data_IF_906396683477
#
_entry.id   IF_906396683477
#
_cell.length_a   1.000
_cell.length_b   1.000
_cell.length_c   1.000
_cell.angle_alpha   90.00
_cell.angle_beta   90.00
_cell.angle_gamma   90.00
#
_symmetry.space_group_name_H-M   'P 1'
#
loop_
_entity.id
_entity.type
_entity.pdbx_description
1 polymer ?
#
# COMPACT_ATOMS: atom_id res chain seq x y z
N UNK A 1 11.07 22.02 -42.35
CA UNK A 1 9.99 21.32 -42.08
C UNK A 1 10.32 20.39 -41.48
N UNK A 2 10.15 20.46 -40.12
CA UNK A 2 10.20 19.12 -39.11
C UNK A 2 8.53 19.03 -38.59
N UNK A 3 8.76 17.70 -39.65
CA UNK A 3 8.23 16.66 -39.11
C UNK A 3 7.62 16.05 -38.06
N UNK A 4 6.56 16.97 -37.33
CA UNK A 4 6.10 16.29 -36.11
C UNK A 4 5.59 14.76 -36.06
N UNK A 5 6.77 13.91 -35.29
CA UNK A 5 6.29 12.55 -34.93
C UNK A 5 4.72 12.40 -34.17
N UNK A 6 3.95 11.77 -34.65
CA UNK A 6 2.86 11.80 -33.83
C UNK A 6 2.94 11.34 -32.52
N UNK A 7 2.08 12.10 -31.82
CA UNK A 7 2.24 11.39 -30.27
C UNK A 7 1.09 10.33 -30.37
N UNK A 8 2.04 8.97 -29.42
CA UNK A 8 0.70 7.57 -29.69
C UNK A 8 -0.57 8.47 -28.90
N UNK A 9 -1.62 7.59 -29.36
CA UNK A 9 -2.88 7.95 -29.36
C UNK A 9 -3.37 7.55 -27.63
N UNK A 10 -3.76 8.50 -27.09
CA UNK A 10 -4.06 8.44 -25.85
C UNK A 10 -6.02 7.30 -25.56
N UNK A 11 -5.63 6.22 -24.92
CA UNK A 11 -6.71 5.51 -25.60
C UNK A 11 -8.12 6.24 -24.66
N UNK A 12 -9.41 6.34 -25.58
CA UNK A 12 -10.78 6.85 -25.26
C UNK A 12 -10.99 6.33 -24.25
N UNK A 13 -11.61 7.23 -23.80
CA UNK A 13 -12.60 6.33 -22.14
C UNK A 13 -13.61 5.46 -22.62
N UNK A 14 -13.19 4.22 -21.91
CA UNK A 14 -14.01 2.85 -22.51
C UNK A 14 -13.45 2.01 -23.22
N UNK A 15 -12.02 2.00 -23.58
CA UNK A 15 -11.61 0.80 -24.28
C UNK A 15 -10.97 0.14 -23.03
N UNK A 16 -11.17 -1.14 -23.28
CA UNK A 16 -10.64 -1.85 -22.20
C UNK A 16 -9.81 -2.53 -22.25
N UNK A 17 -8.44 -2.00 -21.82
CA UNK A 17 -6.79 -2.80 -21.81
C UNK A 17 -7.35 -4.20 -21.50
N UNK A 18 -6.41 -5.12 -22.53
CA UNK A 18 -6.77 -6.72 -21.94
C UNK A 18 -5.65 -6.85 -20.98
N UNK A 19 -6.13 -7.78 -19.78
CA UNK A 19 -6.17 -7.90 -18.33
C UNK A 19 -4.40 -8.48 -18.83
N UNK A 20 -3.76 -9.42 -19.84
CA UNK A 20 -2.81 -9.54 -20.06
C UNK A 20 -1.50 -8.04 -20.41
N UNK A 21 -2.06 -6.95 -20.74
CA UNK A 21 -1.25 -6.10 -20.83
C UNK A 21 -1.13 -5.40 -19.41
N UNK A 22 -2.10 -5.47 -18.76
CA UNK A 22 -2.12 -4.92 -17.20
C UNK A 22 -0.80 -5.86 -16.43
N UNK A 23 -0.74 -7.43 -16.30
CA UNK A 23 0.11 -7.92 -16.10
C UNK A 23 1.16 -7.81 -16.73
N UNK A 24 1.55 -7.32 -17.80
CA UNK A 24 2.57 -7.15 -18.22
C UNK A 24 4.08 -6.06 -18.06
N UNK A 25 3.36 -4.73 -17.41
CA UNK A 25 4.07 -3.38 -16.82
C UNK A 25 4.42 -4.05 -14.98
N UNK A 26 3.35 -5.13 -14.28
CA UNK A 26 3.42 -5.53 -12.99
C UNK A 26 5.00 -6.11 -12.62
N UNK A 27 5.89 -5.73 -11.88
CA UNK A 27 7.10 -6.14 -11.52
C UNK A 27 6.65 -6.43 -9.70
N UNK A 28 6.65 -7.43 -9.40
CA UNK A 28 6.24 -8.63 -8.36
C UNK A 28 7.79 -7.55 -7.60
N UNK A 29 8.52 -8.20 -7.90
CA UNK A 29 10.23 -7.71 -6.82
C UNK A 29 10.34 -5.93 -5.89
N UNK A 30 9.65 -5.46 -6.87
CA UNK A 30 9.90 -4.08 -6.59
C UNK A 30 8.72 -3.56 -5.40
N UNK A 31 7.50 -4.37 -5.47
CA UNK A 31 6.68 -4.27 -4.39
C UNK A 31 7.17 -4.83 -3.01
N UNK A 32 7.77 -6.28 -3.46
CA UNK A 32 8.28 -6.77 -2.29
C UNK A 32 9.76 -5.81 -1.72
N UNK A 33 10.43 -5.63 -2.55
CA UNK A 33 11.52 -4.00 -2.21
C UNK A 33 11.21 -3.15 -1.08
N UNK A 34 9.80 -2.87 -1.75
CA UNK A 34 9.33 -1.91 -1.25
C UNK A 34 8.57 -1.94 0.33
N UNK A 35 7.87 -2.85 0.39
CA UNK A 35 7.38 -3.61 1.70
C UNK A 35 8.20 -4.12 2.53
N UNK A 36 9.68 -4.61 2.56
CA UNK A 36 10.59 -5.23 3.07
C UNK A 36 10.70 -4.36 4.49
N UNK A 37 10.47 -3.42 4.65
CA UNK A 37 10.98 -2.54 6.06
C UNK A 37 9.83 -3.07 6.95
N UNK A 38 8.70 -2.81 6.59
CA UNK A 38 7.54 -3.17 7.84
C UNK A 38 7.08 -4.58 7.70
N UNK A 39 7.74 -5.69 6.32
CA UNK A 39 7.63 -7.13 6.22
C UNK A 39 8.60 -7.59 6.44
N UNK A 40 9.97 -7.76 7.28
CA UNK A 40 11.01 -8.37 7.00
C UNK A 40 11.06 -9.53 7.08
N UNK A 41 9.93 -10.56 7.57
CA UNK A 41 10.22 -12.02 7.03
C UNK A 41 9.54 -12.35 5.84
N UNK A 42 10.06 -13.20 4.98
CA UNK A 42 9.89 -13.15 4.26
C UNK A 42 8.20 -13.75 3.36
N UNK A 43 8.17 -15.13 4.46
CA UNK A 43 7.03 -15.65 4.20
C UNK A 43 5.83 -14.40 4.43
N UNK A 44 5.76 -13.53 5.09
CA UNK A 44 4.73 -12.76 5.44
C UNK A 44 4.98 -11.15 4.26
N UNK A 45 5.66 -11.23 4.10
CA UNK A 45 6.11 -10.28 2.86
C UNK A 45 5.25 -10.62 1.79
N UNK A 46 5.90 -12.32 1.08
CA UNK A 46 4.90 -12.62 -0.24
C UNK A 46 3.73 -12.75 -0.16
N UNK A 47 3.05 -13.59 1.14
CA UNK A 47 1.38 -13.09 1.70
C UNK A 47 1.14 -11.90 1.02
N UNK A 48 1.56 -10.76 1.61
CA UNK A 48 0.88 -9.47 1.74
C UNK A 48 0.73 -9.12 -0.12
N UNK A 49 2.17 -9.46 -0.77
CA UNK A 49 2.43 -9.03 -1.98
C UNK A 49 1.40 -9.93 -2.74
N UNK A 50 1.42 -11.14 -2.43
CA UNK A 50 0.11 -12.18 -3.35
C UNK A 50 -1.18 -11.81 -3.06
N UNK A 51 -1.84 -11.39 -1.73
CA UNK A 51 -3.07 -10.30 -1.84
C UNK A 51 -3.02 -9.45 -2.51
N UNK A 52 -1.93 -8.63 -2.51
CA UNK A 52 -1.99 -6.76 -3.50
C UNK A 52 -1.62 -7.27 -5.21
N UNK A 53 -1.23 -8.29 -5.43
CA UNK A 53 -0.44 -8.49 -6.92
C UNK A 53 -1.93 -9.80 -7.67
N UNK A 54 -2.20 -10.67 -7.26
CA UNK A 54 -2.67 -11.87 -7.49
C UNK A 54 -4.41 -11.81 -7.29
N UNK A 55 -4.62 -11.49 -6.72
CA UNK A 55 -6.08 -11.25 -5.78
C UNK A 55 -6.96 -10.28 -6.15
N UNK A 56 -7.69 -11.01 -6.83
CA UNK A 56 -9.28 -9.99 -7.22
C UNK A 56 -9.16 -9.47 -8.99
N UNK A 57 -9.90 -8.31 -8.95
CA UNK A 57 -10.44 -7.87 -10.54
C UNK A 57 -8.77 -7.14 -11.00
N UNK A 58 -8.33 -7.54 -12.12
CA UNK A 58 -6.50 -6.83 -12.78
C UNK A 58 -6.45 -5.52 -12.64
N UNK A 59 -7.68 -4.88 -13.14
CA UNK A 59 -7.42 -2.70 -13.09
C UNK A 59 -7.07 -2.47 -11.37
N UNK A 60 -8.12 -3.42 -10.20
CA UNK A 60 -7.03 -3.24 -9.19
C UNK A 60 -5.70 -3.31 -8.56
N UNK A 61 -5.55 -4.90 -9.32
CA UNK A 61 -4.14 -4.84 -9.11
C UNK A 61 -2.61 -3.74 -9.96
N UNK A 62 -3.07 -3.71 -11.32
CA UNK A 62 -2.37 -2.88 -12.08
C UNK A 62 -2.66 -0.97 -10.90
N UNK A 63 -3.63 -0.81 -10.65
CA UNK A 63 -4.22 0.44 -9.62
C UNK A 63 -3.10 0.55 -8.68
N UNK A 64 -3.56 -0.49 -8.07
CA UNK A 64 -2.35 -1.05 -6.49
C UNK A 64 -0.58 -0.84 -6.26
N UNK A 65 -0.29 -1.80 -7.68
CA UNK A 65 1.20 -1.86 -8.25
C UNK A 65 1.71 -0.19 -9.05
N UNK A 66 0.49 0.59 -9.46
CA UNK A 66 0.98 1.90 -10.25
C UNK A 66 1.11 2.73 -8.55
N UNK A 67 -0.13 3.35 -8.26
CA UNK A 67 -0.06 3.78 -6.68
C UNK A 67 0.86 3.53 -5.68
N UNK A 68 1.46 2.27 -5.27
CA UNK A 68 2.34 2.00 -4.67
C UNK A 68 4.07 2.37 -5.32
N UNK A 69 4.09 2.30 -6.66
CA UNK A 69 5.49 2.53 -6.98
C UNK A 69 5.48 3.91 -7.19
N UNK A 70 4.68 4.54 -7.31
CA UNK A 70 4.36 6.30 -7.45
C UNK A 70 4.96 7.05 -5.77
N UNK A 71 4.31 6.02 -4.74
CA UNK A 71 4.20 6.41 -3.76
C UNK A 71 6.01 5.92 -3.27
N UNK A 72 6.86 4.90 -3.43
CA UNK A 72 7.66 4.47 -3.35
C UNK A 72 8.76 5.38 -4.13
N UNK A 73 8.22 5.56 -5.14
CA UNK A 73 9.77 7.04 -5.93
C UNK A 73 9.58 8.02 -5.30
N UNK A 74 8.59 8.57 -4.91
CA UNK A 74 8.00 9.80 -3.40
C UNK A 74 9.31 9.48 -1.93
N UNK A 75 9.00 8.43 -1.76
CA UNK A 75 9.73 8.28 -0.39
C UNK A 75 11.74 8.05 -0.96
N UNK A 76 11.78 7.22 -1.94
CA UNK A 76 13.33 7.10 -2.49
C UNK A 76 13.89 8.23 -2.90
N UNK A 77 13.50 9.56 -3.03
CA UNK A 77 13.60 10.93 -2.96
C UNK A 77 14.10 12.10 -2.07
N UNK A 78 13.57 10.79 -0.43
CA UNK A 78 13.81 11.43 0.54
C UNK A 78 15.16 11.14 1.02
N UNK A 79 16.19 12.05 1.50
CA UNK A 79 17.26 12.21 2.01
C UNK A 79 17.74 11.20 3.58
N UNK A 80 16.27 11.26 4.04
CA UNK A 80 16.57 10.29 5.00
C UNK A 80 14.85 9.43 5.20
N UNK A 81 15.07 8.53 5.08
CA UNK A 81 13.93 7.71 5.38
C UNK A 81 13.88 6.87 7.04
N UNK A 82 12.68 7.19 7.47
CA UNK A 82 12.66 6.96 8.84
C UNK A 82 12.49 5.50 9.05
N UNK A 83 12.66 5.31 10.20
CA UNK A 83 12.20 4.03 10.50
C UNK A 83 10.62 3.57 10.24
N UNK A 84 9.90 2.48 10.00
CA UNK A 84 9.07 1.93 10.45
C UNK A 84 8.26 2.07 11.95
N UNK A 85 6.70 1.92 12.25
CA UNK A 85 6.39 2.34 12.82
C UNK A 85 6.37 1.25 13.86
N UNK A 86 6.08 1.16 15.17
CA UNK A 86 5.89 -0.29 16.11
C UNK A 86 4.55 -0.81 15.59
N UNK A 87 4.66 -2.34 16.40
CA UNK A 87 3.60 -2.19 16.31
C UNK A 87 2.06 -2.02 17.14
N UNK A 88 2.25 -1.56 17.74
CA UNK A 88 1.60 -0.59 18.97
C UNK A 88 0.99 0.53 18.41
N UNK A 89 1.78 1.09 17.60
CA UNK A 89 1.00 1.89 17.04
C UNK A 89 0.19 1.88 15.57
N UNK A 90 0.18 0.69 15.57
CA UNK A 90 -0.66 0.28 14.25
C UNK A 90 -2.19 -0.34 14.60
N UNK A 91 -3.06 -0.47 13.66
CA UNK A 91 -3.95 -1.32 14.26
C UNK A 91 -4.35 -2.46 12.72
N UNK A 92 -4.29 -3.43 13.75
CA UNK A 92 -4.59 -4.91 12.84
C UNK A 92 -5.62 -5.06 11.71
N UNK A 93 -4.95 -5.38 10.95
CA UNK A 93 -6.39 -5.72 10.03
C UNK A 93 -6.77 -7.30 9.80
N UNK A 94 -7.95 -7.57 9.98
CA UNK A 94 -8.30 -9.19 10.43
C UNK A 94 -7.81 -9.88 8.79
N UNK A 95 -7.51 -10.83 9.44
CA UNK A 95 -7.37 -12.27 8.53
C UNK A 95 -8.62 -12.81 8.36
N UNK A 96 -9.72 -12.61 7.63
CA UNK A 96 -11.25 -13.02 7.32
C UNK A 96 -11.04 -14.68 6.85
N UNK A 97 -10.59 -15.61 7.47
CA UNK A 97 -10.44 -16.74 7.33
C UNK A 97 -12.15 -17.20 7.57
N UNK A 98 -12.45 -18.00 6.65
CA UNK A 98 -13.84 -19.10 7.13
C UNK A 98 -14.15 -19.82 8.58
N UNK A 99 -15.38 -19.30 9.41
CA UNK A 99 -15.32 -19.27 10.55
C UNK A 99 -15.12 -21.17 10.87
N UNK A 100 -15.30 -22.39 9.73
CA UNK A 100 -14.55 -23.67 9.75
C UNK A 100 -13.55 -24.38 9.93
N UNK A 101 -12.83 -23.36 9.57
CA UNK A 101 -10.80 -23.68 9.17
C UNK A 101 -9.92 -22.85 11.10
N UNK A 102 -10.64 -22.54 11.85
CA UNK A 102 -9.68 -22.00 13.06
C UNK A 102 -9.03 -22.79 13.38
N UNK A 103 -7.74 -22.90 13.27
CA UNK A 103 -6.88 -23.72 14.45
C UNK A 103 -6.54 -22.72 15.68
N UNK A 104 -6.20 -23.24 16.80
CA UNK A 104 -5.92 -22.27 17.72
C UNK A 104 -4.62 -21.36 17.33
N UNK A 105 -3.90 -21.42 17.07
CA UNK A 105 -2.69 -21.31 16.48
C UNK A 105 -2.48 -20.59 15.27
N UNK A 106 -3.50 -20.20 14.52
CA UNK A 106 -3.81 -19.94 13.29
C UNK A 106 -3.76 -17.95 13.48
N UNK A 107 -3.17 -17.47 12.40
CA UNK A 107 -2.91 -15.98 12.69
C UNK A 107 -4.17 -15.19 12.49
N UNK A 108 -4.56 -14.31 13.09
CA UNK A 108 -6.07 -13.91 12.84
C UNK A 108 -5.84 -12.39 12.36
N UNK A 109 -4.69 -11.81 12.07
CA UNK A 109 -4.39 -10.36 11.29
C UNK A 109 -3.64 -10.65 10.46
N UNK A 110 -3.30 -9.15 9.23
CA UNK A 110 -2.15 -9.52 8.35
C UNK A 110 -1.54 -9.15 9.43
N UNK A 111 0.35 -9.63 8.71
CA UNK A 111 1.63 -8.68 9.62
C UNK A 111 1.29 -7.31 9.27
N UNK A 112 0.69 -6.62 8.17
CA UNK A 112 1.10 -5.37 7.81
C UNK A 112 -0.62 -4.89 8.27
N UNK A 113 0.01 -3.88 9.58
CA UNK A 113 -1.37 -3.09 9.92
C UNK A 113 -0.97 -1.40 9.88
N UNK A 114 -2.43 -1.26 9.96
CA UNK A 114 -2.71 0.57 9.20
C UNK A 114 -2.16 1.56 10.73
N UNK A 115 -1.23 2.48 10.42
CA UNK A 115 -0.42 3.30 11.28
C UNK A 115 -1.68 4.70 11.64
N UNK A 116 -1.62 4.05 12.76
CA UNK A 116 -2.82 5.11 13.51
C UNK A 116 -2.12 6.74 13.68
N UNK A 117 -1.15 6.93 13.89
CA UNK A 117 -0.63 8.12 14.09
C UNK A 117 -0.98 8.94 13.12
N UNK A 118 -0.93 8.37 11.62
CA UNK A 118 -1.19 9.19 10.01
C UNK A 118 -2.57 9.34 10.39
N UNK A 119 -3.52 8.29 10.15
CA UNK A 119 -5.16 9.00 10.90
C UNK A 119 -5.19 9.98 12.13
N UNK A 120 -4.74 9.98 12.91
CA UNK A 120 -4.84 10.72 14.10
C UNK A 120 -4.40 12.01 13.93
N UNK A 121 -3.72 12.51 12.58
CA UNK A 121 -4.11 13.75 12.09
C UNK A 121 -5.63 14.35 11.72
N UNK A 122 -6.03 13.26 11.19
CA UNK A 122 -7.57 13.35 10.60
C UNK A 122 -8.84 13.15 11.91
N UNK A 123 -8.62 12.69 12.71
CA UNK A 123 -9.54 12.35 13.58
C UNK A 123 -8.99 11.70 15.00
N UNK A 124 -9.06 12.27 16.38
CA UNK A 124 -8.71 11.80 17.41
C UNK A 124 -8.52 10.68 17.64
N UNK A 125 -7.93 9.89 18.69
CA UNK A 125 -7.62 8.65 19.19
C UNK A 125 -8.95 8.44 19.93
N UNK A 126 -9.58 7.16 19.68
CA UNK A 126 -10.86 6.87 20.32
C UNK A 126 -11.67 7.56 19.95
N UNK A 127 -12.23 8.19 18.82
CA UNK A 127 -13.41 8.96 18.34
C UNK A 127 -13.78 7.99 18.23
N UNK A 128 -15.39 8.42 17.81
CA UNK A 128 -16.12 7.21 16.43
C UNK A 128 -15.85 7.71 15.38
N UNK A 129 -15.42 8.58 14.59
CA UNK A 129 -14.67 9.19 13.48
C UNK A 129 -13.26 8.17 13.09
N UNK A 130 -12.29 8.56 13.95
CA UNK A 130 -11.13 7.39 13.49
C UNK A 130 -11.48 5.81 13.54
N UNK A 131 -12.45 5.68 14.22
CA UNK A 131 -12.86 4.19 14.36
C UNK A 131 -14.02 4.10 12.90
N UNK A 132 -14.90 4.78 12.23
CA UNK A 132 -15.48 4.64 11.05
C UNK A 132 -13.96 4.90 9.87
N UNK A 133 -13.12 5.73 9.41
CA UNK A 133 -12.15 5.76 9.05
C UNK A 133 -11.35 4.24 9.33
N UNK A 134 -10.58 3.49 10.04
CA UNK A 134 -10.82 2.56 10.50
C UNK A 134 -11.07 1.43 9.58
N UNK A 135 -12.46 1.66 10.21
CA UNK A 135 -13.63 0.32 9.08
C UNK A 135 -13.30 0.45 7.25
N UNK A 136 -13.58 2.22 7.17
CA UNK A 136 -13.24 2.28 5.79
C UNK A 136 -12.10 1.75 5.09
N UNK A 137 -10.70 1.83 5.87
CA UNK A 137 -9.71 0.76 5.41
C UNK A 137 -9.45 -0.42 5.42
N UNK A 138 -10.51 -0.87 6.21
CA UNK A 138 -10.01 -2.37 6.80
C UNK A 138 -11.08 -3.14 6.02
N UNK A 139 -12.02 -2.60 5.73
CA UNK A 139 -13.46 -3.32 5.41
C UNK A 139 -13.86 -3.51 4.10
N UNK A 140 -12.73 -4.50 3.63
CA UNK A 140 -12.57 -5.26 2.08
C UNK A 140 -12.35 -6.09 1.71
N UNK A 141 -11.97 -6.59 1.04
CA UNK A 141 -11.20 -8.05 0.59
C UNK A 141 -9.75 -8.04 0.89
N UNK A 142 -9.05 -8.50 0.42
CA UNK A 142 -7.63 -8.51 1.45
C UNK A 142 -6.63 -7.33 0.32
N UNK A 143 -7.32 -7.44 -0.73
CA UNK A 143 -6.51 -6.90 -1.85
C UNK A 143 -6.86 -5.39 -1.60
N UNK A 144 -7.75 -5.03 -0.68
CA UNK A 144 -7.76 -3.77 -1.05
C UNK A 144 -7.20 -2.57 0.25
N UNK A 145 -7.79 -3.80 1.53
CA UNK A 145 -7.37 -3.26 2.93
C UNK A 145 -5.80 -3.37 3.12
N UNK A 146 -4.58 -4.49 2.34
CA UNK A 146 -3.68 -4.36 2.84
C UNK A 146 -2.84 -3.22 1.44
N UNK A 147 -3.85 -2.96 0.04
CA UNK A 147 -3.22 -1.81 -0.61
C UNK A 147 -3.34 -0.62 0.15
N UNK A 148 -4.44 0.09 1.26
CA UNK A 148 -4.66 0.80 1.68
C UNK A 148 -3.57 0.94 2.64
N UNK A 149 -2.89 0.10 4.03
CA UNK A 149 -2.42 0.07 4.57
C UNK A 149 -0.71 0.38 4.13
N UNK A 150 -0.68 -0.51 3.01
CA UNK A 150 0.67 0.17 2.17
C UNK A 150 1.17 1.29 1.49
N UNK A 151 0.03 2.18 1.45
CA UNK A 151 -0.14 3.33 0.88
C UNK A 151 -0.11 4.46 2.18
N UNK A 152 -0.61 4.01 3.25
CA UNK A 152 -0.41 4.74 4.98
C UNK A 152 0.45 4.21 5.23
N UNK A 153 1.19 3.50 5.03
CA UNK A 153 2.82 3.07 5.75
C UNK A 153 3.73 4.60 4.94
N UNK A 154 3.44 4.32 3.21
CA UNK A 154 4.64 5.11 2.87
C UNK A 154 3.74 6.56 2.92
N UNK A 155 2.60 7.57 3.17
CA UNK A 155 2.49 8.24 3.20
C UNK A 155 2.51 8.76 4.95
N UNK A 156 2.51 7.89 6.04
CA UNK A 156 3.38 7.95 6.95
C UNK A 156 4.96 8.65 7.09
N UNK A 157 5.37 7.92 5.92
CA UNK A 157 7.24 8.11 5.76
C UNK A 157 7.11 9.50 5.21
N UNK A 158 6.55 9.66 4.57
CA UNK A 158 6.60 11.05 3.88
C UNK A 158 5.96 12.23 4.59
N UNK A 159 4.76 12.52 5.37
CA UNK A 159 4.43 12.94 6.33
C UNK A 159 5.46 13.36 7.37
N UNK A 160 6.05 12.19 8.01
CA UNK A 160 7.24 12.33 8.88
C UNK A 160 8.45 13.22 8.77
N UNK A 161 8.68 12.66 7.44
CA UNK A 161 10.20 13.79 6.87
C UNK A 161 9.81 15.13 6.36
N UNK A 162 8.64 15.06 6.40
CA UNK A 162 8.26 16.61 6.03
C UNK A 162 8.05 17.65 7.06
N UNK A 163 7.77 17.01 8.66
CA UNK A 163 7.71 17.64 9.52
C UNK A 163 8.82 17.75 9.90
N UNK A 164 10.14 16.91 9.79
CA UNK A 164 11.33 17.32 10.55
C UNK A 164 11.69 17.48 9.10
N UNK A 165 12.37 19.18 8.89
CA UNK A 165 13.32 19.91 8.13
C UNK A 165 14.54 19.28 7.97
N UNK A 166 15.16 18.40 9.36
CA UNK A 166 16.75 17.58 9.50
C UNK A 166 16.65 16.60 7.97
N UNK A 167 15.50 15.84 8.19
CA UNK A 167 15.60 14.49 7.03
C UNK A 167 14.88 15.11 5.75
N UNK A 168 14.73 15.90 5.36
CA UNK A 168 14.02 16.84 3.87
C UNK A 168 15.28 18.05 3.30
N UNK A 169 16.50 17.55 3.50
CA UNK A 169 17.82 19.25 3.24
C UNK A 169 18.93 18.65 3.56
N UNK A 170 19.33 17.87 2.65
CA UNK A 170 20.66 17.44 1.95
C UNK A 170 20.72 17.64 1.09
N UNK A 171 20.72 18.93 0.12
CA UNK A 171 21.39 19.20 -1.39
C UNK A 171 21.79 20.52 -1.13
#
# INVERSE_FOLDING_TARGET
MTNATPLPPVPLAGQHVPASEIAAFIRREEIESLLRPWLPDAGECEMVVRCLLDVGPAHHRGSNYILLRLLGLLVSRLGVVPPPRSKEECSAIPLRVPRQLPSPDAPISYPLGLPLPVLERLAPRGSRQLAAMLDCLSDGPPQHSLANAAMLQLIDVLLRASDDPKLGSER
#
